data_IF_973523214084
#
_entry.id   IF_973523214084
#
_cell.length_a   1.000
_cell.length_b   1.000
_cell.length_c   1.000
_cell.angle_alpha   90.00
_cell.angle_beta   90.00
_cell.angle_gamma   90.00
#
_symmetry.space_group_name_H-M   'P 1'
#
loop_
_entity.id
_entity.type
_entity.pdbx_description
1 polymer ?
#
# COMPACT_ATOMS: atom_id res chain seq x y z
N UNK A 1 15.47 -20.94 -1.34
CA UNK A 1 16.04 -21.71 -0.40
C UNK A 1 15.27 -22.68 0.43
N UNK A 2 15.60 -23.24 0.95
CA UNK A 2 14.91 -24.11 1.69
C UNK A 2 13.28 -23.59 2.45
N UNK A 3 13.85 -22.58 3.03
CA UNK A 3 13.06 -21.49 4.18
C UNK A 3 11.79 -20.75 3.13
N UNK A 4 12.15 -20.28 1.82
CA UNK A 4 11.69 -20.07 0.74
C UNK A 4 9.90 -20.82 0.44
N UNK A 5 10.84 -21.85 0.41
CA UNK A 5 9.78 -23.20 0.01
C UNK A 5 8.80 -23.54 1.37
N UNK A 6 9.02 -23.50 2.58
CA UNK A 6 8.17 -23.62 3.25
C UNK A 6 7.01 -22.12 3.74
N UNK A 7 7.69 -20.93 2.98
CA UNK A 7 6.65 -19.75 2.89
C UNK A 7 5.60 -19.93 1.47
N UNK A 8 5.83 -20.80 0.96
CA UNK A 8 4.33 -21.38 -0.34
C UNK A 8 3.36 -21.92 0.38
N UNK A 9 3.17 -22.22 1.95
CA UNK A 9 2.51 -23.30 2.42
C UNK A 9 1.61 -22.09 3.06
N UNK A 10 0.46 -21.65 3.02
CA UNK A 10 -0.61 -20.83 3.34
C UNK A 10 -0.83 -21.30 5.12
N UNK A 11 -0.82 -21.94 5.83
CA UNK A 11 -0.74 -22.33 7.37
C UNK A 11 0.56 -21.86 7.73
N UNK A 12 1.59 -21.81 7.24
CA UNK A 12 3.42 -21.15 7.75
C UNK A 12 2.78 -19.69 7.73
N UNK A 13 2.70 -19.17 6.46
CA UNK A 13 2.47 -17.78 6.23
C UNK A 13 1.48 -17.47 7.39
N UNK A 14 0.52 -18.26 7.93
CA UNK A 14 -0.78 -17.29 9.20
C UNK A 14 0.04 -17.10 10.43
N UNK A 15 0.95 -18.20 10.38
CA UNK A 15 1.67 -18.38 11.91
C UNK A 15 2.61 -17.00 11.70
N UNK A 16 3.81 -16.83 10.82
CA UNK A 16 4.56 -15.75 10.58
C UNK A 16 3.25 -14.85 10.52
N UNK A 17 2.59 -14.20 9.76
CA UNK A 17 1.69 -13.12 9.62
C UNK A 17 0.96 -12.99 11.46
N UNK A 18 0.36 -14.09 12.19
CA UNK A 18 -0.31 -13.74 13.45
C UNK A 18 0.85 -13.67 14.48
N UNK A 19 1.99 -13.47 14.61
CA UNK A 19 3.46 -13.29 15.27
C UNK A 19 3.42 -11.31 14.69
N UNK A 20 3.50 -11.28 13.41
CA UNK A 20 3.73 -9.84 12.79
C UNK A 20 2.67 -8.85 13.69
N UNK A 21 1.73 -9.60 13.50
CA UNK A 21 0.42 -8.26 13.77
C UNK A 21 -0.01 -8.71 15.47
N UNK A 22 0.74 -9.21 16.22
CA UNK A 22 0.48 -8.96 17.75
C UNK A 22 1.85 -8.26 17.94
N UNK A 23 2.63 -7.89 17.22
CA UNK A 23 3.51 -6.73 17.72
C UNK A 23 3.02 -4.61 17.70
N UNK A 24 3.92 -4.46 18.46
CA UNK A 24 3.70 -3.62 18.66
C UNK A 24 4.54 -2.28 17.95
N UNK A 25 4.31 -0.97 17.18
CA UNK A 25 4.86 -0.59 15.89
C UNK A 25 6.15 -0.28 16.29
N UNK A 26 6.31 -0.28 17.45
CA UNK A 26 8.27 0.12 17.91
C UNK A 26 8.93 -1.13 17.62
N UNK A 27 8.54 -2.58 17.97
CA UNK A 27 8.59 -4.11 17.80
C UNK A 27 8.79 -4.37 16.24
N UNK A 28 8.32 -3.73 15.56
CA UNK A 28 7.93 -4.06 14.06
C UNK A 28 9.36 -3.16 13.53
N UNK A 29 9.29 -1.86 14.10
CA UNK A 29 10.38 -1.08 13.99
C UNK A 29 11.81 -1.92 14.36
N UNK A 30 11.80 -1.77 15.39
CA UNK A 30 13.30 -3.18 15.47
C UNK A 30 13.49 -3.92 14.90
N UNK A 31 12.21 -4.92 14.68
CA UNK A 31 12.58 -6.29 13.57
C UNK A 31 12.85 -5.76 12.34
N UNK A 32 12.88 -4.87 11.65
CA UNK A 32 13.06 -4.44 10.69
C UNK A 32 14.60 -4.09 10.44
N UNK A 33 14.89 -3.14 11.56
CA UNK A 33 16.61 -2.72 11.22
C UNK A 33 17.37 -4.25 11.69
N UNK A 34 16.87 -4.93 12.25
CA UNK A 34 17.52 -6.41 12.51
C UNK A 34 17.27 -7.21 11.42
N UNK A 35 17.02 -7.26 10.41
CA UNK A 35 16.44 -8.01 9.11
C UNK A 35 17.05 -7.07 7.99
N UNK A 36 17.85 -5.45 7.99
CA UNK A 36 18.60 -5.43 7.08
C UNK A 36 19.85 -4.85 7.97
N UNK A 37 20.42 -5.26 9.05
CA UNK A 37 21.70 -4.96 9.84
C UNK A 37 21.85 -3.86 10.15
N UNK A 38 20.84 -2.88 10.35
CA UNK A 38 20.88 -1.77 10.51
C UNK A 38 20.77 -1.85 12.64
N UNK A 39 21.49 -0.47 13.02
CA UNK A 39 21.49 -0.30 14.08
C UNK A 39 20.09 -0.17 15.07
N UNK A 40 19.83 -0.86 16.05
CA UNK A 40 18.94 -1.52 16.54
C UNK A 40 18.96 -0.09 17.96
N UNK A 41 17.62 0.51 17.83
CA UNK A 41 17.16 1.62 19.14
C UNK A 41 17.18 1.18 20.05
N UNK A 42 16.63 2.30 20.91
CA UNK A 42 15.93 1.58 22.48
C UNK A 42 14.65 0.68 22.41
N UNK A 43 14.51 -0.43 23.27
CA UNK A 43 13.37 -1.16 22.99
C UNK A 43 13.61 -2.29 22.73
N UNK A 44 14.99 -3.13 22.34
CA UNK A 44 15.71 -4.32 22.26
C UNK A 44 15.46 -5.28 23.55
N UNK A 45 15.48 -5.03 24.60
CA UNK A 45 15.17 -5.65 25.90
C UNK A 45 13.73 -6.52 25.50
N UNK A 46 12.38 -5.95 25.23
CA UNK A 46 10.96 -6.67 25.38
C UNK A 46 11.49 -7.84 24.25
N UNK A 47 12.22 -7.48 23.29
CA UNK A 47 12.43 -8.66 21.99
C UNK A 47 13.37 -9.84 22.35
N UNK A 48 14.30 -9.17 22.70
CA UNK A 48 15.41 -10.50 23.85
C UNK A 48 14.41 -11.44 24.86
N UNK A 49 13.86 -10.78 25.05
CA UNK A 49 12.72 -11.07 26.43
C UNK A 49 11.71 -12.23 25.66
N UNK A 50 11.31 -12.04 25.00
CA UNK A 50 10.26 -12.51 24.25
C UNK A 50 10.73 -13.79 23.23
N UNK A 51 11.96 -13.84 23.27
CA UNK A 51 12.93 -14.85 22.52
C UNK A 51 13.04 -14.33 20.88
N UNK A 52 12.23 -13.53 20.25
CA UNK A 52 12.41 -13.22 18.96
C UNK A 52 13.50 -12.79 18.50
N UNK A 53 13.95 -12.23 18.86
CA UNK A 53 15.91 -11.59 18.93
C UNK A 53 16.86 -12.41 19.75
N UNK A 54 17.98 -12.79 19.18
CA UNK A 54 18.97 -13.92 19.86
C UNK A 54 20.16 -12.85 19.23
N UNK A 55 21.00 -12.87 20.52
CA UNK A 55 22.09 -11.82 20.25
C UNK A 55 23.37 -13.15 19.73
N UNK A 56 24.71 -12.59 18.82
CA UNK A 56 25.48 -13.51 18.42
C UNK A 56 26.60 -12.92 18.19
N UNK A 57 27.77 -13.47 18.14
CA UNK A 57 28.72 -13.21 18.03
C UNK A 57 28.82 -11.72 16.78
N UNK A 58 28.34 -11.80 15.87
CA UNK A 58 27.99 -11.51 14.35
C UNK A 58 26.63 -10.54 15.27
N UNK A 59 26.11 -10.23 16.20
CA UNK A 59 25.41 -9.31 16.12
C UNK A 59 23.95 -9.89 16.68
N UNK A 60 22.71 -8.94 16.60
CA UNK A 60 21.75 -8.97 16.75
C UNK A 60 20.92 -9.92 15.58
N UNK A 61 20.18 -11.06 15.86
CA UNK A 61 19.65 -12.27 14.91
C UNK A 61 18.26 -12.47 15.03
N UNK A 62 17.54 -12.42 14.40
CA UNK A 62 16.51 -13.10 14.71
C UNK A 62 15.88 -14.87 14.79
N UNK A 63 15.27 -15.08 15.65
CA UNK A 63 15.65 -16.34 16.49
C UNK A 63 15.41 -17.40 14.84
N UNK A 64 14.75 -17.14 13.99
CA UNK A 64 14.44 -18.36 13.39
C UNK A 64 14.93 -17.73 11.84
N UNK A 65 15.40 -18.26 10.75
CA UNK A 65 15.58 -18.14 9.72
C UNK A 65 14.35 -18.37 8.83
N UNK A 66 13.37 -19.00 9.13
CA UNK A 66 12.18 -18.49 8.61
C UNK A 66 11.39 -17.80 8.82
N UNK A 67 11.47 -16.98 10.24
CA UNK A 67 10.77 -15.82 10.47
C UNK A 67 11.83 -14.54 10.06
N UNK A 68 13.04 -14.63 9.37
CA UNK A 68 13.78 -13.77 8.78
C UNK A 68 13.31 -13.65 7.36
N UNK A 69 13.53 -15.08 6.76
CA UNK A 69 12.77 -14.90 5.58
C UNK A 69 11.16 -14.32 5.11
N UNK A 70 10.26 -14.91 5.94
CA UNK A 70 9.22 -14.05 6.32
C UNK A 70 8.92 -12.52 6.50
N UNK A 71 9.79 -12.27 7.59
CA UNK A 71 9.98 -10.42 7.31
C UNK A 71 10.79 -9.82 6.47
N UNK A 72 11.54 -10.89 5.49
CA UNK A 72 12.13 -10.13 3.89
C UNK A 72 11.11 -10.65 3.03
N UNK A 73 9.87 -11.09 3.36
CA UNK A 73 9.02 -10.81 2.54
C UNK A 73 7.92 -9.82 2.68
N UNK A 74 7.35 -9.55 4.08
CA UNK A 74 6.53 -8.85 4.36
C UNK A 74 7.02 -7.11 4.65
N UNK A 75 8.47 -7.06 4.95
CA UNK A 75 9.34 -5.69 5.42
C UNK A 75 9.64 -5.35 4.02
N UNK A 76 9.50 -6.47 2.97
CA UNK A 76 10.06 -6.35 1.78
C UNK A 76 9.18 -6.51 0.53
N UNK A 77 8.16 -5.80 0.59
CA UNK A 77 7.08 -5.47 -0.21
C UNK A 77 7.35 -4.35 -0.82
N UNK A 78 8.76 -3.67 -0.19
CA UNK A 78 9.31 -2.49 -0.61
C UNK A 78 10.98 -2.83 -1.01
N UNK A 79 11.00 -3.14 -1.86
CA UNK A 79 12.02 -2.98 -2.86
C UNK A 79 11.23 -1.56 -3.79
N UNK A 80 12.49 -0.57 -3.54
CA UNK A 80 11.79 0.54 -4.36
C UNK A 80 10.88 0.57 -5.41
N UNK A 81 9.52 0.48 -5.33
CA UNK A 81 8.25 0.14 -6.62
C UNK A 81 8.67 1.49 -6.96
N UNK A 82 9.62 1.93 -7.78
CA UNK A 82 9.24 3.46 -8.35
C UNK A 82 8.05 4.18 -9.06
N UNK A 83 7.69 4.85 -8.63
CA UNK A 83 6.19 5.79 -8.92
C UNK A 83 5.78 4.75 -10.20
N UNK A 84 4.57 4.60 -10.65
CA UNK A 84 3.43 4.07 -11.19
C UNK A 84 2.88 5.39 -11.62
N UNK A 85 3.68 5.74 -12.85
CA UNK A 85 3.37 7.34 -13.96
C UNK A 85 1.95 6.97 -13.88
N UNK A 86 1.17 8.17 -13.93
CA UNK A 86 -0.47 8.17 -14.58
C UNK A 86 -0.28 9.06 -15.52
N UNK A 87 -0.59 8.95 -16.57
CA UNK A 87 -0.83 9.63 -17.88
C UNK A 87 -2.43 9.54 -18.54
N UNK A 88 -3.09 10.46 -18.19
CA UNK A 88 -4.93 11.07 -18.53
C UNK A 88 -4.54 11.56 -19.64
N UNK A 89 -5.42 11.65 -20.58
CA UNK A 89 -5.98 11.70 -22.14
C UNK A 89 -7.44 12.07 -21.96
N UNK A 90 -7.97 13.28 -21.75
CA UNK A 90 -8.99 13.62 -20.79
C UNK A 90 -9.93 13.56 -23.04
N UNK A 91 -9.24 13.33 -24.23
CA UNK A 91 -10.17 13.66 -24.90
C UNK A 91 -10.75 12.42 -25.31
N UNK A 92 -9.83 11.02 -25.19
CA UNK A 92 -10.47 9.62 -25.27
C UNK A 92 -10.81 9.19 -24.23
N UNK A 93 -10.67 9.67 -22.59
CA UNK A 93 -10.83 8.84 -21.72
C UNK A 93 -9.96 7.92 -21.34
N UNK A 94 -8.94 8.12 -21.52
CA UNK A 94 -7.65 6.56 -21.47
C UNK A 94 -6.65 6.92 -20.59
N UNK A 95 -6.41 6.13 -20.01
CA UNK A 95 -5.63 6.13 -18.59
C UNK A 95 -4.17 5.33 -19.31
N UNK A 96 -3.23 5.66 -19.35
CA UNK A 96 -1.85 4.88 -19.19
C UNK A 96 -1.41 4.53 -17.92
N UNK A 97 -0.66 3.55 -17.62
CA UNK A 97 0.31 3.59 -16.33
C UNK A 97 1.01 3.03 -16.78
N UNK A 98 2.74 3.95 -16.04
CA UNK A 98 4.14 3.16 -16.64
C UNK A 98 4.53 2.85 -15.16
N UNK A 99 5.07 1.77 -15.38
CA UNK A 99 6.47 1.31 -14.33
C UNK A 99 7.42 0.47 -15.05
N UNK A 100 8.80 1.05 -14.73
CA UNK A 100 9.83 0.31 -14.86
C UNK A 100 9.66 -0.40 -16.46
N UNK A 101 9.56 0.85 -17.59
CA UNK A 101 9.37 0.76 -18.90
C UNK A 101 8.61 -0.06 -19.47
N UNK A 102 7.39 -0.88 -18.23
CA UNK A 102 6.24 -1.66 -18.76
C UNK A 102 4.54 -0.47 -18.94
N UNK A 103 3.76 -0.29 -19.40
CA UNK A 103 2.89 0.07 -19.93
C UNK A 103 1.83 -0.50 -20.06
N UNK A 104 1.14 -0.39 -19.37
CA UNK A 104 -0.74 -0.64 -19.19
C UNK A 104 -1.98 0.36 -19.42
N UNK A 105 -2.79 0.15 -20.13
CA UNK A 105 -3.27 0.91 -20.94
C UNK A 105 -5.15 0.38 -20.56
N UNK A 106 -6.13 1.35 -20.40
CA UNK A 106 -7.15 1.11 -20.55
C UNK A 106 -8.21 2.59 -20.46
N UNK A 107 -9.11 2.24 -21.01
CA UNK A 107 -10.33 3.71 -21.34
C UNK A 107 -11.34 3.28 -19.98
N UNK A 108 -11.79 4.64 -19.38
CA UNK A 108 -12.96 5.17 -18.91
C UNK A 108 -14.32 5.31 -19.55
N UNK A 109 -14.89 4.51 -19.67
CA UNK A 109 -16.43 5.27 -20.63
C UNK A 109 -16.77 5.78 -19.68
N UNK A 110 -17.08 5.65 -18.56
CA UNK A 110 -18.21 6.93 -17.36
C UNK A 110 -16.91 8.14 -17.43
N UNK A 111 -17.75 9.49 -17.71
CA UNK A 111 -16.96 10.58 -17.60
C UNK A 111 -16.76 10.56 -15.71
N UNK A 112 -17.90 11.01 -14.89
CA UNK A 112 -17.20 11.11 -13.41
C UNK A 112 -16.36 10.23 -13.04
N UNK A 113 -16.19 9.08 -13.18
CA UNK A 113 -15.33 7.88 -13.00
C UNK A 113 -13.73 8.83 -13.39
N UNK A 114 -13.81 9.33 -14.81
CA UNK A 114 -12.56 9.92 -15.28
C UNK A 114 -12.14 10.88 -14.22
N UNK A 115 -13.10 11.88 -14.18
CA UNK A 115 -13.43 13.11 -13.41
C UNK A 115 -12.23 12.77 -12.01
N UNK A 116 -13.35 11.75 -10.94
CA UNK A 116 -12.57 11.50 -10.50
C UNK A 116 -11.28 10.79 -10.03
N UNK A 117 -10.52 10.28 -11.07
CA UNK A 117 -9.52 10.36 -11.02
C UNK A 117 -8.89 10.95 -11.14
N UNK A 118 -9.02 12.65 -12.17
CA UNK A 118 -8.09 13.32 -12.60
C UNK A 118 -8.02 14.35 -11.49
N UNK A 119 -8.94 14.50 -10.48
CA UNK A 119 -9.06 15.06 -9.87
C UNK A 119 -7.86 14.39 -8.34
N UNK A 120 -8.03 13.09 -8.48
CA UNK A 120 -7.03 12.20 -7.25
C UNK A 120 -5.82 11.95 -8.13
N UNK A 121 -5.31 11.88 -9.12
CA UNK A 121 -4.48 12.70 -9.71
C UNK A 121 -3.51 13.56 -10.01
N UNK A 122 -3.83 14.52 -9.29
CA UNK A 122 -3.56 16.10 -9.07
C UNK A 122 -2.81 15.88 -7.93
N UNK A 123 -2.58 15.42 -6.78
CA UNK A 123 -1.79 15.24 -5.62
C UNK A 123 -1.70 13.61 -5.37
N UNK A 124 -1.20 12.58 -5.98
CA UNK A 124 -0.80 11.35 -5.49
C UNK A 124 -0.54 11.63 -3.60
N UNK A 125 -1.55 10.35 -3.11
CA UNK A 125 -1.23 10.13 -1.90
C UNK A 125 -1.66 11.19 -0.77
N UNK A 126 -2.37 12.63 -1.42
CA UNK A 126 -3.16 13.58 -1.11
C UNK A 126 -4.47 13.07 -0.96
N UNK A 127 -5.22 12.87 0.62
CA UNK A 127 -6.78 12.61 1.12
C UNK A 127 -7.80 13.87 1.13
N UNK A 128 -8.60 13.60 0.06
CA UNK A 128 -9.36 14.47 -0.47
C UNK A 128 -10.77 13.76 0.38
N UNK A 129 -11.31 14.86 1.09
CA UNK A 129 -12.47 14.81 2.13
C UNK A 129 -13.61 14.42 0.64
N UNK A 130 -14.56 13.71 1.36
CA UNK A 130 -15.80 13.52 0.01
C UNK A 130 -16.24 14.29 0.18
N UNK A 131 -16.76 15.26 0.98
CA UNK A 131 -17.45 16.63 0.37
C UNK A 131 -16.49 17.88 -0.67
N UNK A 132 -15.25 17.42 -0.60
CA UNK A 132 -14.37 18.18 -1.40
C UNK A 132 -14.24 17.48 -3.35
N UNK A 133 -14.48 15.76 -2.92
CA UNK A 133 -14.51 15.18 -4.00
C UNK A 133 -16.25 15.60 -4.55
N UNK A 134 -17.28 15.21 -3.53
CA UNK A 134 -18.42 15.57 -4.50
C UNK A 134 -18.63 17.04 -4.76
N UNK A 135 -18.45 17.74 -4.00
CA UNK A 135 -18.55 19.20 -4.63
C UNK A 135 -17.70 19.70 -6.11
N UNK A 136 -16.58 18.76 -6.11
CA UNK A 136 -15.68 19.00 -7.44
C UNK A 136 -16.68 17.85 -8.51
N UNK A 137 -17.17 17.11 -8.31
CA UNK A 137 -17.84 16.37 -9.38
C UNK A 137 -19.07 16.38 -9.57
N UNK A 138 -19.92 16.45 -8.38
CA UNK A 138 -21.05 16.95 -8.82
C UNK A 138 -21.39 18.31 -8.77
N UNK A 139 -21.94 19.31 -10.01
CA UNK A 139 -22.04 20.50 -9.58
C UNK A 139 -23.51 20.85 -9.71
N UNK A 140 -24.62 19.91 -9.50
CA UNK A 140 -26.09 19.60 -9.26
C UNK A 140 -26.35 19.64 -7.45
N UNK A 141 -27.81 20.73 -7.20
CA UNK A 141 -27.96 20.28 -6.04
C UNK A 141 -28.62 18.78 -6.50
N UNK A 142 -27.96 18.03 -5.47
CA UNK A 142 -28.56 16.31 -5.23
C UNK A 142 -28.10 16.87 -3.59
N UNK A 143 -29.04 15.73 -2.94
CA UNK A 143 -29.24 15.25 -1.62
C UNK A 143 -28.26 14.12 -1.42
N UNK A 144 -27.42 15.00 0.02
CA UNK A 144 -26.19 14.57 0.36
C UNK A 144 -26.08 13.36 0.26
N UNK A 145 -26.91 12.20 0.91
CA UNK A 145 -27.24 10.96 1.44
C UNK A 145 -27.26 10.09 -0.02
N UNK A 146 -27.63 10.98 -1.20
CA UNK A 146 -27.75 10.04 -2.50
C UNK A 146 -26.14 10.33 -3.46
N UNK A 147 -25.40 11.24 -2.51
CA UNK A 147 -24.10 12.29 -3.65
C UNK A 147 -23.24 10.65 -2.34
N UNK A 148 -23.19 10.61 -1.62
CA UNK A 148 -22.43 9.84 -0.78
C UNK A 148 -22.36 8.25 -1.37
N UNK A 149 -23.55 7.53 -1.76
CA UNK A 149 -23.29 6.70 -2.54
C UNK A 149 -23.09 6.41 -3.44
N UNK A 150 -23.33 7.79 -4.37
CA UNK A 150 -22.94 7.77 -5.50
C UNK A 150 -21.41 7.50 -5.81
N UNK A 151 -20.13 8.17 -5.00
CA UNK A 151 -19.16 8.67 -4.67
C UNK A 151 -18.49 7.40 -4.25
N UNK A 152 -19.14 6.47 -3.56
CA UNK A 152 -18.92 4.95 -2.80
C UNK A 152 -18.91 4.19 -4.41
N UNK A 153 -19.95 4.55 -5.16
CA UNK A 153 -19.73 3.82 -6.55
C UNK A 153 -19.03 3.55 -7.27
N UNK A 154 -18.52 5.48 -7.71
CA UNK A 154 -17.51 5.75 -8.71
C UNK A 154 -16.38 5.25 -8.39
N UNK A 155 -15.88 5.73 -6.69
CA UNK A 155 -14.55 4.84 -6.10
C UNK A 155 -14.37 3.27 -6.58
N UNK A 156 -15.61 2.39 -6.33
CA UNK A 156 -15.63 1.41 -6.56
C UNK A 156 -15.92 0.83 -8.24
N UNK A 157 -16.28 1.43 -8.74
CA UNK A 157 -16.12 1.26 -10.53
C UNK A 157 -14.27 1.80 -10.92
N UNK A 158 -13.76 2.87 -10.01
CA UNK A 158 -12.38 3.26 -10.69
C UNK A 158 -11.41 2.25 -9.97
N UNK A 159 -11.75 1.71 -8.90
CA UNK A 159 -10.67 0.57 -8.56
C UNK A 159 -10.79 -0.87 -9.49
N UNK A 160 -12.23 -0.93 -9.58
CA UNK A 160 -12.55 -1.92 -11.13
C UNK A 160 -11.42 -2.18 -12.42
N UNK A 161 -11.38 -0.59 -12.48
CA UNK A 161 -10.52 -0.28 -13.66
C UNK A 161 -8.89 -0.10 -13.44
N UNK A 162 -8.52 0.13 -12.21
CA UNK A 162 -7.21 0.52 -11.94
C UNK A 162 -6.30 -0.78 -11.72
N UNK A 163 -7.31 -1.62 -10.46
CA UNK A 163 -6.28 -2.50 -9.54
C UNK A 163 -5.59 -3.51 -10.55
N UNK A 164 -6.59 -4.03 -11.39
CA UNK A 164 -6.20 -5.05 -12.28
C UNK A 164 -5.17 -4.69 -13.49
N UNK A 165 -4.69 -3.62 -13.83
CA UNK A 165 -3.72 -3.09 -14.29
C UNK A 165 -2.36 -2.58 -13.89
N UNK A 166 -2.93 -2.09 -11.66
CA UNK A 166 -1.64 -1.80 -10.97
C UNK A 166 -1.01 -3.28 -11.07
N UNK A 167 -1.72 -4.29 -10.79
CA UNK A 167 -1.42 -5.92 -10.53
C UNK A 167 -0.93 -6.82 -11.83
N UNK A 168 -0.95 -5.92 -12.90
CA UNK A 168 -0.74 -6.54 -14.34
C UNK A 168 0.81 -6.20 -14.45
N UNK A 169 1.32 -4.76 -13.89
CA UNK A 169 2.46 -3.91 -14.17
C UNK A 169 3.37 -4.53 -12.86
N UNK A 170 2.69 -4.38 -11.82
CA UNK A 170 3.35 -4.70 -10.49
C UNK A 170 2.89 -5.87 -9.78
N UNK A 171 3.15 -7.01 -10.20
CA UNK A 171 2.40 -8.40 -8.71
C UNK A 171 2.18 -8.15 -7.41
N UNK A 172 3.28 -7.12 -6.86
CA UNK A 172 3.55 -7.15 -5.68
C UNK A 172 2.80 -6.58 -4.59
N UNK A 173 2.28 -5.23 -5.15
CA UNK A 173 1.08 -4.59 -4.77
C UNK A 173 -0.47 -5.36 -4.82
N UNK A 174 -0.29 -5.88 -3.31
CA UNK A 174 -1.75 -6.50 -2.86
C UNK A 174 -3.02 -5.75 -2.47
N UNK A 175 -2.85 -4.24 -2.21
CA UNK A 175 -3.18 -3.36 -1.98
C UNK A 175 -4.23 -2.23 -3.02
N UNK A 176 -5.67 -1.90 -2.75
CA UNK A 176 -6.21 -1.12 -3.62
C UNK A 176 -5.46 0.26 -4.22
N UNK A 177 -4.84 0.41 -5.29
CA UNK A 177 -4.54 1.33 -5.48
C UNK A 177 -5.50 2.95 -5.18
N UNK A 178 -6.85 2.88 -4.50
CA UNK A 178 -7.71 3.70 -3.97
C UNK A 178 -7.53 3.27 -2.73
N UNK A 179 -7.51 3.94 -1.73
CA UNK A 179 -7.04 4.20 -0.42
C UNK A 179 -8.17 4.65 0.23
N UNK A 180 -9.35 4.65 1.35
CA UNK A 180 -10.17 5.04 1.94
C UNK A 180 -9.83 5.13 3.27
N UNK A 181 -9.55 6.65 3.93
CA UNK A 181 -9.14 6.78 5.43
C UNK A 181 -10.66 7.30 5.93
N UNK A 182 -10.80 6.50 6.79
CA UNK A 182 -12.20 6.27 7.75
C UNK A 182 -12.38 7.45 8.37
N UNK A 183 -13.59 8.10 8.14
CA UNK A 183 -14.04 9.03 8.74
C UNK A 183 -13.84 10.65 7.43
N UNK A 184 -12.90 10.54 6.77
CA UNK A 184 -12.24 11.63 6.39
C UNK A 184 -12.20 11.65 4.43
N UNK A 185 -12.33 10.67 3.70
CA UNK A 185 -12.36 10.62 2.36
C UNK A 185 -11.54 9.27 2.11
N UNK A 186 -11.01 9.99 0.48
CA UNK A 186 -10.21 8.94 -0.62
C UNK A 186 -9.07 9.41 -0.95
N UNK A 187 -8.10 8.66 -1.10
CA UNK A 187 -6.48 9.07 -1.80
C UNK A 187 -6.19 7.55 -3.36
N UNK A 188 -5.46 8.78 -4.02
CA UNK A 188 -5.12 7.82 -4.65
C UNK A 188 -3.71 7.45 -4.70
N UNK A 189 -3.34 6.41 -4.09
CA UNK A 189 -2.07 5.59 -3.30
C UNK A 189 -1.31 4.89 -4.82
N UNK A 190 -0.87 5.86 -5.55
CA UNK A 190 0.24 4.76 -6.92
C UNK A 190 1.77 4.66 -6.64
N UNK A 191 2.21 5.36 -5.53
CA UNK A 191 3.08 5.52 -5.44
C UNK A 191 3.33 4.97 -3.90
N UNK A 192 3.81 3.64 -3.90
CA UNK A 192 4.55 3.30 -2.20
C UNK A 192 5.15 4.07 -1.60
N UNK A 193 4.85 4.14 -0.35
CA UNK A 193 4.89 4.92 0.49
C UNK A 193 6.86 5.07 0.76
N UNK A 194 7.19 6.14 0.33
CA UNK A 194 8.76 6.60 1.02
C UNK A 194 8.03 6.72 2.52
N UNK A 195 8.89 6.22 2.93
CA UNK A 195 8.81 6.21 4.39
C UNK A 195 7.93 7.68 4.80
N UNK A 196 6.81 7.41 6.18
CA UNK A 196 6.41 7.96 7.02
C UNK A 196 7.73 8.33 7.91
N UNK A 197 8.48 9.04 7.51
CA UNK A 197 9.19 9.67 8.44
C UNK A 197 9.41 11.33 7.94
N UNK A 198 8.53 12.26 8.85
CA UNK A 198 8.37 13.44 9.27
C UNK A 198 7.21 13.45 8.87
N UNK A 199 6.35 13.53 9.99
CA UNK A 199 5.70 14.80 10.66
C UNK A 199 6.04 15.18 12.50
N UNK A 200 6.85 16.15 12.51
CA UNK A 200 7.40 16.89 13.72
C UNK A 200 6.18 17.57 14.67
#
# INVERSE_FOLDING_TARGET
SFTQALLRYTHIQNYCRRLWENLTPDEHYILRNVVENQPVGNGLSSLKKSGLIIERPDGEKLFSPLWQAYLRQEIWPHQEIGPIEVELDPSTRRITLQWQGRTAETAIRRKLVFDLLDILSTEPGQVYSKDALINAIYTDEKAPEVLDDALFQLVTTLRKCLDPLVKELCPEIKTSCIQNVRGVGYSLVLNLPQNFSQMT
#
